data_IF_372582600193
#
_entry.id   IF_372582600193
#
_cell.length_a   1.000
_cell.length_b   1.000
_cell.length_c   1.000
_cell.angle_alpha   90.00
_cell.angle_beta   90.00
_cell.angle_gamma   90.00
#
_symmetry.space_group_name_H-M   'P 1'
#
loop_
_entity.id
_entity.type
_entity.pdbx_description
1 polymer ?
#
# COMPACT_ATOMS: atom_id res chain seq x y z
N UNK A 1 -40.43 16.76 40.99
CA UNK A 1 -39.44 17.49 39.84
C UNK A 1 -38.62 16.45 39.67
N UNK A 2 -39.54 15.94 38.49
CA UNK A 2 -38.79 15.47 37.57
C UNK A 2 -37.79 15.70 36.72
N UNK A 3 -36.10 14.90 37.03
CA UNK A 3 -34.94 14.94 36.83
C UNK A 3 -35.52 14.64 35.34
N UNK A 4 -36.02 15.04 34.21
CA UNK A 4 -35.35 14.61 32.82
C UNK A 4 -34.64 13.71 32.08
N UNK A 5 -34.95 12.72 31.74
CA UNK A 5 -33.87 11.57 31.29
C UNK A 5 -33.77 11.77 30.00
N UNK A 6 -33.24 13.28 29.42
CA UNK A 6 -32.58 14.11 28.59
C UNK A 6 -31.76 14.72 28.38
N UNK A 7 -30.50 13.96 29.06
CA UNK A 7 -29.04 13.94 29.11
C UNK A 7 -28.49 12.88 29.14
N UNK A 8 -28.76 12.23 28.25
CA UNK A 8 -28.00 11.23 27.61
C UNK A 8 -26.51 11.95 27.16
N UNK A 9 -25.44 11.62 27.97
CA UNK A 9 -23.99 12.21 27.56
C UNK A 9 -23.77 11.59 25.53
N UNK A 10 -23.80 12.19 24.90
CA UNK A 10 -23.60 11.64 23.59
C UNK A 10 -21.68 11.28 24.09
N UNK A 11 -21.81 10.13 24.06
CA UNK A 11 -20.41 9.56 24.23
C UNK A 11 -19.93 9.51 22.79
N UNK A 12 -19.05 10.41 22.67
CA UNK A 12 -18.10 9.90 21.26
C UNK A 12 -17.41 8.86 20.94
N UNK A 13 -18.15 7.85 20.57
CA UNK A 13 -17.46 6.15 19.67
C UNK A 13 -16.89 7.04 18.59
N UNK A 14 -15.55 7.20 18.34
CA UNK A 14 -15.02 6.93 16.92
C UNK A 14 -13.99 5.86 16.57
N UNK A 15 -14.24 5.29 15.45
CA UNK A 15 -13.23 4.12 14.92
C UNK A 15 -12.36 4.66 14.20
N UNK A 16 -11.17 4.61 14.36
CA UNK A 16 -10.18 5.39 13.35
C UNK A 16 -9.35 4.79 12.35
N UNK A 17 -9.50 5.36 11.22
CA UNK A 17 -8.61 4.90 10.00
C UNK A 17 -7.66 6.69 9.88
N UNK A 18 -7.00 6.04 10.61
CA UNK A 18 -5.96 7.52 10.87
C UNK A 18 -5.66 7.75 9.31
N UNK A 19 -5.15 7.06 8.39
CA UNK A 19 -4.43 7.40 7.34
C UNK A 19 -5.72 8.59 5.99
N UNK A 20 -6.63 8.33 6.32
CA UNK A 20 -7.49 9.21 5.67
C UNK A 20 -7.82 11.14 6.42
N UNK A 21 -6.94 11.04 7.61
CA UNK A 21 -6.63 12.02 8.15
C UNK A 21 -5.32 12.50 7.31
N UNK A 22 -4.54 12.08 6.17
CA UNK A 22 -3.55 12.25 5.94
C UNK A 22 -4.25 13.95 5.14
N UNK A 23 -2.96 15.03 4.98
CA UNK A 23 -3.22 16.37 4.66
C UNK A 23 -3.71 15.96 3.03
N UNK A 24 -2.90 15.11 2.94
CA UNK A 24 -3.41 14.91 0.61
C UNK A 24 -4.23 14.08 0.54
N UNK A 25 -5.37 13.63 1.09
CA UNK A 25 -6.38 12.83 1.05
C UNK A 25 -7.50 13.80 1.14
N UNK A 26 -7.25 14.50 2.28
CA UNK A 26 -8.35 15.73 2.62
C UNK A 26 -8.32 16.61 0.93
N UNK A 27 -6.88 17.08 0.79
CA UNK A 27 -7.01 18.22 -0.29
C UNK A 27 -7.44 17.09 -1.73
N UNK A 28 -7.02 16.13 -1.71
CA UNK A 28 -7.89 15.18 -2.87
C UNK A 28 -9.55 15.14 -2.73
N UNK A 29 -9.82 15.21 -1.89
CA UNK A 29 -11.20 15.15 -1.86
C UNK A 29 -11.66 16.61 -2.30
N UNK A 30 -11.14 17.36 -1.43
CA UNK A 30 -11.78 19.24 -2.71
C UNK A 30 -11.25 19.07 -3.81
N UNK A 31 -10.48 18.85 -3.98
CA UNK A 31 -9.86 18.46 -5.38
C UNK A 31 -10.87 18.23 -6.35
N UNK A 32 -11.29 16.87 -6.10
CA UNK A 32 -12.63 16.29 -6.45
C UNK A 32 -13.92 16.32 -6.53
N UNK A 33 -14.54 16.92 -5.83
CA UNK A 33 -15.29 17.99 -5.16
C UNK A 33 -15.29 19.36 -6.35
N UNK A 34 -14.11 20.43 -6.13
CA UNK A 34 -14.38 21.49 -5.86
C UNK A 34 -14.10 21.78 -8.23
N UNK A 35 -13.10 21.04 -8.36
CA UNK A 35 -12.19 20.90 -9.77
C UNK A 35 -12.71 20.18 -10.68
N UNK A 36 -13.88 18.89 -10.42
CA UNK A 36 -14.42 18.00 -10.91
C UNK A 36 -14.55 18.30 -12.50
N UNK A 37 -15.20 19.56 -13.02
CA UNK A 37 -14.59 20.08 -14.45
C UNK A 37 -13.65 19.72 -15.04
N UNK A 38 -12.41 20.15 -14.53
CA UNK A 38 -11.22 19.82 -15.30
C UNK A 38 -10.23 18.68 -15.66
N UNK A 39 -10.72 17.52 -14.63
CA UNK A 39 -9.94 16.12 -14.42
C UNK A 39 -11.12 15.41 -15.39
N UNK A 40 -12.44 16.22 -15.53
CA UNK A 40 -13.41 14.93 -16.62
C UNK A 40 -14.01 13.64 -15.94
N UNK A 41 -14.46 12.59 -16.53
CA UNK A 41 -15.07 10.98 -15.89
C UNK A 41 -13.97 10.80 -16.14
N UNK A 42 -13.99 10.59 -14.55
CA UNK A 42 -13.19 8.89 -13.99
C UNK A 42 -13.51 7.73 -14.76
N UNK A 43 -12.11 6.75 -14.61
CA UNK A 43 -12.16 5.85 -15.81
C UNK A 43 -11.73 4.87 -15.42
N UNK A 44 -10.64 4.80 -14.45
CA UNK A 44 -10.61 3.86 -13.69
C UNK A 44 -9.81 4.50 -11.99
N UNK A 45 -9.97 3.76 -11.17
CA UNK A 45 -9.32 3.82 -9.48
C UNK A 45 -8.07 2.62 -9.39
N UNK A 46 -6.91 2.67 -8.74
CA UNK A 46 -6.18 1.72 -8.58
C UNK A 46 -5.76 2.27 -7.43
N UNK A 47 -5.93 1.60 -6.35
CA UNK A 47 -5.31 1.69 -4.65
C UNK A 47 -4.32 0.44 -4.64
N UNK A 48 -2.77 1.24 -4.57
CA UNK A 48 -2.28 -0.12 -4.37
C UNK A 48 -1.12 0.10 -3.34
N UNK A 49 -0.99 -0.38 -2.08
CA UNK A 49 -0.62 -1.29 -1.16
C UNK A 49 0.84 -1.56 -0.91
N UNK A 50 1.92 -1.71 -0.74
CA UNK A 50 2.91 -2.15 -0.53
C UNK A 50 3.50 -2.22 0.86
N UNK A 51 3.22 -3.61 1.48
CA UNK A 51 3.35 -3.19 3.03
C UNK A 51 4.27 -5.13 3.16
N UNK A 52 5.48 -4.35 3.86
CA UNK A 52 6.63 -5.22 4.79
C UNK A 52 5.83 -6.28 5.22
N UNK A 53 5.45 -7.74 5.33
CA UNK A 53 5.06 -8.76 6.25
C UNK A 53 5.59 -8.33 7.91
N UNK A 54 4.56 -7.76 8.39
CA UNK A 54 4.50 -7.62 9.90
C UNK A 54 5.03 -9.11 10.76
N UNK A 55 5.69 -9.49 11.36
CA UNK A 55 6.16 -10.88 12.07
C UNK A 55 4.81 -11.60 12.63
N UNK A 56 3.84 -10.52 12.81
CA UNK A 56 2.45 -11.23 13.47
C UNK A 56 1.04 -11.60 12.79
N UNK A 57 1.61 -11.15 11.54
CA UNK A 57 0.81 -11.72 9.90
C UNK A 57 0.47 -12.89 9.56
N UNK A 58 1.86 -13.94 10.23
CA UNK A 58 1.77 -14.97 9.81
C UNK A 58 1.26 -16.53 10.16
N UNK A 59 0.78 -16.37 11.23
CA UNK A 59 0.13 -17.38 12.63
C UNK A 59 -1.27 -18.10 11.49
N UNK A 60 -1.15 -18.97 10.54
CA UNK A 60 -1.83 -19.99 10.36
C UNK A 60 -3.23 -20.03 10.45
N UNK A 61 -4.26 -18.54 10.87
CA UNK A 61 -5.85 -18.77 9.99
C UNK A 61 -6.07 -17.40 9.64
N UNK A 62 -5.34 -16.78 9.03
CA UNK A 62 -4.71 -15.46 8.73
C UNK A 62 -5.10 -15.21 6.92
N UNK A 63 -5.91 -15.20 6.69
CA UNK A 63 -6.08 -14.74 5.26
C UNK A 63 -7.17 -13.57 5.55
N UNK A 64 -7.32 -13.43 7.46
CA UNK A 64 -8.18 -12.53 7.86
C UNK A 64 -6.82 -10.97 8.01
N UNK A 65 -6.01 -10.90 8.02
CA UNK A 65 -5.15 -9.85 8.80
C UNK A 65 -5.03 -8.90 7.04
N UNK A 66 -4.68 -9.35 6.24
CA UNK A 66 -4.16 -8.33 5.34
C UNK A 66 -4.97 -7.69 5.11
N UNK A 67 -6.17 -8.12 4.25
CA UNK A 67 -7.51 -7.64 4.03
C UNK A 67 -8.47 -6.80 5.23
N UNK A 68 -8.23 -6.95 6.52
CA UNK A 68 -8.84 -6.62 7.61
C UNK A 68 -7.73 -4.91 8.39
N UNK A 69 -6.65 -5.38 7.90
CA UNK A 69 -5.31 -4.40 8.01
C UNK A 69 -5.15 -3.29 7.23
N UNK A 70 -5.47 -3.65 5.82
CA UNK A 70 -4.56 -2.73 4.95
C UNK A 70 -5.94 -2.46 3.87
N UNK A 71 -6.97 -3.33 3.78
CA UNK A 71 -7.97 -3.42 2.76
C UNK A 71 -8.85 -2.43 3.92
N UNK A 72 -9.17 -2.46 4.80
CA UNK A 72 -9.94 -1.80 5.46
C UNK A 72 -9.54 -0.02 5.49
N UNK A 73 -8.37 0.06 5.80
CA UNK A 73 -7.54 1.22 5.21
C UNK A 73 -7.94 1.80 3.84
N UNK A 74 -7.60 0.81 2.66
CA UNK A 74 -8.60 1.52 1.46
C UNK A 74 -9.29 1.26 1.46
N UNK A 75 -10.36 0.70 1.78
CA UNK A 75 -12.16 1.14 1.44
C UNK A 75 -12.12 2.43 2.32
N UNK A 76 -11.76 2.70 3.57
CA UNK A 76 -12.23 3.65 4.24
C UNK A 76 -11.74 4.91 3.17
N UNK A 77 -10.92 5.11 3.06
CA UNK A 77 -10.33 6.05 1.87
C UNK A 77 -11.48 6.37 0.99
N UNK A 78 -11.43 5.30 0.40
CA UNK A 78 -12.46 5.22 -1.11
C UNK A 78 -13.53 5.36 -0.70
N UNK A 79 -14.40 4.72 0.68
CA UNK A 79 -15.90 5.69 0.92
C UNK A 79 -16.11 6.61 1.70
N UNK A 80 -14.60 7.59 1.83
CA UNK A 80 -14.72 9.04 2.08
C UNK A 80 -14.76 10.02 0.57
N UNK A 81 -13.60 9.33 -0.08
CA UNK A 81 -13.46 9.93 -1.53
C UNK A 81 -14.90 10.08 -2.19
N UNK A 82 -15.41 8.81 -2.14
CA UNK A 82 -16.67 8.62 -3.25
C UNK A 82 -17.89 8.32 -2.75
N UNK A 83 -17.85 8.28 -1.27
CA UNK A 83 -19.10 7.94 -0.82
C UNK A 83 -19.44 6.30 -0.91
N UNK A 84 -20.69 6.15 0.24
CA UNK A 84 -20.61 4.81 0.81
C UNK A 84 -21.72 3.87 -0.07
N UNK A 85 -22.40 4.49 -0.95
CA UNK A 85 -23.36 4.15 -1.88
C UNK A 85 -22.71 3.03 -3.09
N UNK A 86 -23.96 2.39 -3.09
CA UNK A 86 -23.76 1.15 -3.84
C UNK A 86 -22.78 0.13 -4.78
N UNK A 87 -22.37 -0.69 -3.70
CA UNK A 87 -21.34 -2.14 -4.11
C UNK A 87 -22.34 -2.83 -4.80
N UNK A 88 -21.80 -3.25 -6.21
CA UNK A 88 -22.58 -4.70 -6.97
C UNK A 88 -21.84 -5.85 -7.10
N UNK A 89 -20.59 -5.95 -6.90
CA UNK A 89 -20.03 -6.65 -7.62
C UNK A 89 -18.29 -6.39 -7.34
N UNK A 90 -18.06 -7.81 -6.62
CA UNK A 90 -16.91 -8.39 -5.91
C UNK A 90 -16.05 -9.50 -6.26
N UNK A 91 -14.81 -8.89 -7.10
CA UNK A 91 -14.25 -10.00 -7.68
C UNK A 91 -12.68 -9.73 -6.94
N UNK A 92 -12.61 -11.43 -6.29
CA UNK A 92 -10.88 -11.15 -5.55
C UNK A 92 -9.69 -12.04 -6.02
N UNK A 93 -8.72 -12.07 -5.95
CA UNK A 93 -7.65 -12.48 -6.49
C UNK A 93 -7.03 -12.44 -5.33
N UNK A 94 -6.21 -13.91 -4.66
CA UNK A 94 -5.42 -14.21 -3.96
C UNK A 94 -4.07 -15.24 -4.50
N UNK A 95 -2.73 -14.59 -4.51
CA UNK A 95 -1.48 -14.96 -4.80
C UNK A 95 -0.59 -14.97 -3.44
N UNK A 96 -0.70 -16.58 -3.01
CA UNK A 96 0.67 -16.70 -1.64
C UNK A 96 1.29 -17.02 -2.55
N UNK A 97 2.71 -16.62 -3.04
CA UNK A 97 3.75 -17.16 -3.03
C UNK A 97 4.94 -17.23 -1.59
N UNK A 98 5.86 -18.15 -1.83
CA UNK A 98 6.70 -18.46 -0.72
C UNK A 98 7.32 -17.06 0.06
N UNK A 99 7.13 -16.40 -0.15
CA UNK A 99 7.86 -14.57 0.10
C UNK A 99 7.08 -13.36 -0.08
N UNK A 100 5.62 -13.57 -0.78
CA UNK A 100 4.65 -12.76 -1.15
C UNK A 100 3.60 -13.24 -0.72
N UNK A 101 1.94 -12.14 -0.30
CA UNK A 101 1.15 -12.59 -0.12
C UNK A 101 0.45 -11.53 -0.51
N UNK A 102 -0.40 -11.42 -1.93
CA UNK A 102 -1.14 -10.83 -2.11
C UNK A 102 -2.58 -11.11 -2.57
N UNK A 103 -3.58 -9.49 -2.02
CA UNK A 103 -4.64 -9.85 -2.06
C UNK A 103 -4.87 -8.44 -2.69
N UNK A 104 -5.46 -9.34 -3.96
CA UNK A 104 -6.16 -8.22 -4.74
C UNK A 104 -7.88 -8.17 -5.38
N UNK A 105 -8.37 -7.00 -4.92
CA UNK A 105 -9.86 -7.17 -5.14
C UNK A 105 -10.48 -6.04 -5.94
N UNK A 106 -11.32 -6.36 -6.15
CA UNK A 106 -12.31 -5.33 -7.61
C UNK A 106 -13.69 -5.22 -6.86
N UNK A 107 -13.87 -3.95 -6.68
CA UNK A 107 -14.89 -3.27 -6.29
C UNK A 107 -15.66 -2.30 -7.68
N UNK A 108 -17.34 -2.79 -7.60
CA UNK A 108 -17.64 -2.36 -8.54
C UNK A 108 -18.52 -0.96 -7.96
N UNK A 109 -18.96 -0.23 -8.50
CA UNK A 109 -19.84 0.82 -7.72
C UNK A 109 -21.25 0.79 -8.98
N UNK A 110 -22.15 0.46 -8.02
CA UNK A 110 -23.24 0.65 -9.01
C UNK A 110 -23.95 1.66 -9.18
N UNK A 111 -24.33 2.40 -10.58
CA UNK A 111 -25.20 3.38 -10.80
C UNK A 111 -25.81 4.56 -9.47
N UNK A 112 -25.21 5.96 -9.46
CA UNK A 112 -26.06 6.57 -10.04
C UNK A 112 -25.28 7.51 -10.99
N UNK A 113 -23.93 7.95 -10.67
CA UNK A 113 -23.06 8.57 -11.15
C UNK A 113 -22.36 7.72 -12.21
N UNK A 114 -21.70 8.23 -13.31
CA UNK A 114 -20.63 7.35 -13.98
C UNK A 114 -19.35 7.01 -13.26
N UNK A 115 -19.62 6.41 -12.55
CA UNK A 115 -18.26 5.90 -11.99
C UNK A 115 -17.29 4.50 -12.03
N UNK A 116 -16.38 4.43 -12.56
CA UNK A 116 -16.31 2.86 -13.22
C UNK A 116 -15.78 2.25 -12.25
N UNK A 117 -15.40 0.53 -12.65
CA UNK A 117 -14.71 -0.03 -11.50
C UNK A 117 -13.62 0.70 -10.76
N UNK A 118 -13.56 0.14 -9.42
CA UNK A 118 -12.32 0.54 -8.63
C UNK A 118 -11.86 -1.07 -8.33
N UNK A 119 -10.34 -0.64 -9.08
CA UNK A 119 -9.41 -1.30 -8.77
C UNK A 119 -8.68 -1.56 -7.07
N UNK A 120 -8.62 -2.52 -6.13
CA UNK A 120 -7.63 -1.90 -5.10
C UNK A 120 -7.10 -3.35 -4.84
N UNK A 121 -5.28 -2.93 -4.82
CA UNK A 121 -4.23 -4.10 -5.26
C UNK A 121 -3.46 -3.87 -3.78
N UNK A 122 -3.63 -5.00 -3.26
CA UNK A 122 -2.55 -4.93 -1.83
C UNK A 122 -1.83 -6.03 -2.13
N UNK A 123 -0.36 -5.49 -2.25
CA UNK A 123 1.05 -6.31 -1.81
C UNK A 123 1.18 -6.29 -1.02
N UNK A 124 1.86 -7.43 0.01
CA UNK A 124 2.47 -7.84 1.39
C UNK A 124 3.51 -8.52 0.71
N UNK A 125 4.72 -7.80 1.07
CA UNK A 125 6.03 -8.34 0.16
C UNK A 125 6.37 -9.12 2.51
N UNK A 126 6.31 -10.32 1.99
CA UNK A 126 7.55 -10.45 3.33
C UNK A 126 8.93 -10.40 3.48
N UNK A 127 9.54 -10.40 2.15
CA UNK A 127 10.92 -9.70 1.76
C UNK A 127 11.79 -8.47 2.51
N UNK A 128 10.98 -7.63 2.01
CA UNK A 128 11.54 -6.42 1.92
C UNK A 128 10.74 -5.69 3.30
N UNK A 129 12.58 -5.28 3.99
CA UNK A 129 11.98 -4.71 5.32
C UNK A 129 11.64 -3.15 5.30
N UNK A 130 10.98 -2.69 6.06
CA UNK A 130 10.76 -1.31 6.77
C UNK A 130 10.08 -0.07 5.31
N UNK A 131 9.62 -0.71 4.16
CA UNK A 131 8.83 0.21 3.59
C UNK A 131 7.23 0.06 3.02
N UNK A 132 6.62 0.28 4.07
CA UNK A 132 5.10 0.87 3.88
C UNK A 132 5.35 1.87 2.23
N UNK A 133 4.15 1.22 1.38
CA UNK A 133 3.94 2.43 0.24
C UNK A 133 2.75 2.23 0.15
N UNK A 134 1.85 3.85 -0.20
CA UNK A 134 0.79 3.53 0.00
C UNK A 134 -0.03 4.83 -1.73
N UNK A 135 -0.21 4.06 -2.56
CA UNK A 135 -0.22 4.68 -3.99
C UNK A 135 -1.84 4.64 -4.28
N UNK A 136 -2.23 5.69 -4.33
CA UNK A 136 -3.57 5.96 -5.30
C UNK A 136 -3.51 6.59 -6.43
N UNK A 137 -3.83 6.12 -7.63
CA UNK A 137 -4.16 6.41 -8.83
C UNK A 137 -5.83 6.87 -9.06
N UNK A 138 -6.57 7.68 -9.52
CA UNK A 138 -7.55 7.71 -10.43
C UNK A 138 -7.04 8.72 -11.36
N UNK A 139 -7.82 7.82 -12.60
CA UNK A 139 -7.25 7.86 -13.76
C UNK A 139 -8.67 8.47 -14.12
N UNK A 140 -8.73 9.59 -14.98
CA UNK A 140 -9.49 10.60 -15.32
C UNK A 140 -9.33 10.69 -17.11
N UNK A 141 -10.25 11.13 -17.43
CA UNK A 141 -10.52 11.56 -19.12
C UNK A 141 -9.38 12.05 -19.44
N UNK A 142 -8.94 13.26 -18.59
CA UNK A 142 -8.37 14.58 -18.91
C UNK A 142 -6.82 14.44 -18.30
N UNK A 143 -6.94 13.77 -17.11
CA UNK A 143 -5.39 13.62 -16.78
C UNK A 143 -5.25 12.27 -15.49
N UNK A 144 -4.48 12.10 -14.88
CA UNK A 144 -4.15 10.97 -13.90
C UNK A 144 -4.02 12.06 -13.00
N UNK A 145 -4.42 11.68 -11.52
CA UNK A 145 -4.73 12.26 -10.02
C UNK A 145 -3.34 11.06 -9.46
N UNK A 146 -2.44 10.82 -8.85
CA UNK A 146 -1.56 10.23 -7.95
C UNK A 146 -1.27 10.93 -6.63
N UNK A 147 -1.97 9.89 -5.98
CA UNK A 147 -1.64 10.27 -4.44
C UNK A 147 -0.42 8.90 -3.74
N UNK A 148 0.76 10.04 -4.08
CA UNK A 148 1.68 8.61 -2.98
C UNK A 148 2.39 8.97 -1.93
N UNK A 149 2.31 8.53 -0.67
CA UNK A 149 2.39 9.21 0.63
C UNK A 149 2.13 10.30 0.81
N UNK A 150 2.38 11.90 0.58
CA UNK A 150 2.68 12.66 1.64
C UNK A 150 2.20 13.70 0.23
N UNK A 151 2.32 12.82 -1.60
CA UNK A 151 2.53 14.12 -2.23
C UNK A 151 0.82 13.97 -3.50
N UNK A 152 0.53 14.84 -3.82
CA UNK A 152 -0.86 14.72 -4.75
C UNK A 152 -0.03 15.43 -6.17
N UNK A 153 -0.45 14.34 -7.26
CA UNK A 153 0.74 14.54 -8.12
C UNK A 153 -0.66 14.47 -9.15
N UNK A 154 -0.62 15.55 -10.26
CA UNK A 154 -1.91 15.73 -11.32
C UNK A 154 -1.02 15.38 -12.73
N UNK A 155 -1.51 14.82 -13.60
CA UNK A 155 -0.43 14.10 -14.63
C UNK A 155 -1.14 14.46 -15.61
N UNK A 156 -0.81 15.48 -17.13
CA UNK A 156 -1.80 15.56 -17.91
C UNK A 156 -1.37 14.98 -18.81
N UNK A 157 -2.68 14.12 -19.63
CA UNK A 157 -2.11 13.66 -20.84
C UNK A 157 -1.60 14.09 -22.18
N UNK A 158 -2.78 15.28 -22.45
CA UNK A 158 -2.35 15.80 -23.64
C UNK A 158 -1.17 16.97 -22.90
N UNK A 159 -0.27 16.70 -22.44
CA UNK A 159 0.95 17.80 -22.51
C UNK A 159 2.63 16.88 -21.75
N UNK A 160 1.99 15.79 -21.49
CA UNK A 160 2.57 14.91 -20.47
C UNK A 160 3.36 15.91 -19.14
N UNK A 161 3.24 16.42 -18.88
CA UNK A 161 3.16 17.32 -17.46
C UNK A 161 2.80 16.77 -16.76
N UNK A 162 3.72 16.89 -15.37
CA UNK A 162 3.26 16.23 -13.78
C UNK A 162 3.70 17.73 -13.37
N UNK A 163 2.32 17.71 -12.47
CA UNK A 163 2.01 18.92 -11.58
C UNK A 163 2.13 18.32 -10.50
N UNK A 164 3.19 19.15 -9.54
CA UNK A 164 2.71 18.64 -7.86
C UNK A 164 1.64 19.61 -7.54
N UNK A 165 0.59 19.19 -6.96
CA UNK A 165 -0.83 19.65 -6.60
C UNK A 165 -0.24 20.36 -5.33
N UNK A 166 -0.07 19.27 -4.03
CA UNK A 166 0.68 19.55 -3.08
C UNK A 166 1.85 18.76 -2.52
N UNK A 167 2.73 18.96 -2.05
CA UNK A 167 3.68 18.28 -1.29
C UNK A 167 3.59 18.13 0.14
N UNK A 168 2.88 17.84 0.94
CA UNK A 168 2.84 17.56 2.34
C UNK A 168 4.20 17.28 2.82
N UNK A 169 5.05 17.85 2.99
CA UNK A 169 6.36 17.75 3.95
C UNK A 169 5.35 18.09 4.99
N UNK A 170 4.86 16.98 6.20
CA UNK A 170 4.73 17.79 7.37
C UNK A 170 6.26 18.70 7.74
N UNK A 171 6.42 19.40 8.26
CA UNK A 171 7.65 19.84 9.31
C UNK A 171 7.81 18.33 10.16
N UNK A 172 8.68 17.51 9.52
CA UNK A 172 8.27 16.13 10.38
C UNK A 172 9.31 16.12 11.47
N UNK A 173 8.62 16.82 12.56
CA UNK A 173 9.20 16.74 13.79
C UNK A 173 10.30 15.23 13.76
N UNK A 174 11.07 15.89 14.01
CA UNK A 174 12.65 14.90 14.19
C UNK A 174 12.06 13.91 14.90
N UNK A 175 11.43 14.32 16.05
CA UNK A 175 10.73 13.06 17.18
C UNK A 175 10.38 11.82 16.13
N UNK A 176 9.12 12.23 15.18
CA UNK A 176 8.22 11.21 14.78
C UNK A 176 9.59 10.53 13.65
N UNK A 177 10.07 10.93 13.18
CA UNK A 177 11.62 10.51 12.41
C UNK A 177 12.14 9.24 13.28
N UNK A 178 12.84 10.22 14.33
CA UNK A 178 13.70 9.08 15.65
C UNK A 178 12.92 7.75 16.46
N UNK A 179 11.17 8.37 16.03
CA UNK A 179 10.48 7.62 16.62
C UNK A 179 10.43 5.82 15.66
N UNK A 180 10.22 6.58 14.10
CA UNK A 180 9.77 5.60 13.17
C UNK A 180 11.20 4.58 13.44
N UNK A 181 12.25 5.28 13.10
CA UNK A 181 13.99 4.88 13.03
C UNK A 181 13.91 3.70 14.46
N UNK A 182 13.30 4.16 15.80
CA UNK A 182 13.11 2.97 16.69
C UNK A 182 12.77 2.25 16.26
N UNK A 183 11.33 2.13 16.35
CA UNK A 183 10.45 1.33 15.94
C UNK A 183 9.96 0.97 14.52
N UNK A 184 10.84 0.36 13.67
CA UNK A 184 10.98 0.22 11.88
C UNK A 184 9.75 -0.76 11.54
N UNK A 185 8.89 -1.15 12.80
CA UNK A 185 7.96 -2.05 11.97
C UNK A 185 6.54 -0.79 12.34
N UNK A 186 6.67 0.01 12.62
CA UNK A 186 5.49 1.14 12.36
C UNK A 186 6.04 2.31 11.66
N UNK A 187 5.24 2.14 10.18
CA UNK A 187 6.18 3.11 8.85
C UNK A 187 4.93 4.54 9.49
N UNK A 188 6.01 5.37 9.22
CA UNK A 188 6.17 7.05 9.59
C UNK A 188 4.57 7.12 9.50
N UNK A 189 3.76 7.08 8.18
CA UNK A 189 2.56 7.49 7.33
C UNK A 189 1.58 7.09 8.76
N UNK A 190 1.47 6.53 9.17
CA UNK A 190 1.14 5.88 10.37
C UNK A 190 0.99 6.87 11.57
N UNK A 191 2.42 7.36 12.29
CA UNK A 191 2.32 7.82 12.96
C UNK A 191 1.97 9.18 12.60
N UNK A 192 2.34 9.94 11.85
CA UNK A 192 1.86 10.84 11.20
C UNK A 192 0.17 11.50 10.96
N UNK A 193 -0.38 10.28 10.65
CA UNK A 193 -1.60 10.21 10.30
C UNK A 193 -2.24 10.03 11.51
N UNK A 194 -1.84 9.63 12.62
CA UNK A 194 -3.16 9.66 13.85
C UNK A 194 -2.36 10.87 14.33
N UNK A 195 -1.28 11.53 14.23
CA UNK A 195 -1.01 12.88 14.71
C UNK A 195 -2.49 13.78 14.64
N UNK A 196 -2.51 13.53 12.87
CA UNK A 196 -3.45 14.55 12.26
C UNK A 196 -4.72 14.36 13.16
N UNK A 197 -5.44 12.71 12.91
CA UNK A 197 -6.46 12.02 13.87
C UNK A 197 -6.79 12.95 15.06
N UNK A 198 -5.41 12.67 16.25
CA UNK A 198 -5.41 13.44 17.66
C UNK A 198 -5.43 15.19 17.30
N UNK A 199 -5.47 15.37 16.36
CA UNK A 199 -5.81 17.14 16.11
C UNK A 199 -7.17 17.22 16.00
N UNK A 200 -7.44 16.33 14.90
CA UNK A 200 -8.92 16.65 14.59
C UNK A 200 -9.72 15.94 15.60
N UNK A 201 -9.62 15.20 16.22
CA UNK A 201 -10.39 15.00 17.76
C UNK A 201 -10.42 16.29 19.02
N UNK A 202 -9.48 16.70 18.91
CA UNK A 202 -8.81 17.38 20.04
C UNK A 202 -10.17 18.72 20.01
N UNK A 203 -9.53 19.21 18.37
CA UNK A 203 -10.29 20.24 17.89
C UNK A 203 -12.27 20.38 18.20
N UNK A 204 -12.52 18.88 17.52
CA UNK A 204 -14.26 18.49 17.58
C UNK A 204 -14.42 18.25 18.97
N UNK A 205 -13.57 18.32 19.93
CA UNK A 205 -14.07 18.16 21.71
C UNK A 205 -14.20 19.63 21.81
N UNK A 206 -13.46 20.78 21.60
CA UNK A 206 -12.58 21.82 22.30
C UNK A 206 -14.06 22.60 21.43
N UNK A 207 -14.64 22.36 20.18
CA UNK A 207 -15.40 23.32 19.70
C UNK A 207 -16.96 22.81 19.46
N UNK A 208 -17.10 22.15 20.35
CA UNK A 208 -18.64 21.07 20.33
C UNK A 208 -19.59 20.62 19.34
N UNK A 209 -18.56 20.87 17.89
CA UNK A 209 -18.72 21.04 16.94
C UNK A 209 -17.92 19.73 15.71
N UNK A 210 -18.87 18.89 15.46
CA UNK A 210 -17.95 17.88 14.54
C UNK A 210 -17.90 18.78 13.07
N UNK A 211 -16.59 18.35 13.08
CA UNK A 211 -15.81 18.79 11.99
C UNK A 211 -16.03 18.27 10.50
N UNK A 212 -16.94 18.44 9.54
CA UNK A 212 -17.23 17.72 8.55
C UNK A 212 -16.34 16.54 7.93
N UNK A 213 -14.87 17.03 7.66
CA UNK A 213 -13.57 15.81 7.58
C UNK A 213 -13.69 15.08 8.97
N UNK A 214 -14.26 15.48 10.02
CA UNK A 214 -13.70 14.56 11.34
C UNK A 214 -15.13 13.22 11.21
N UNK A 215 -16.25 14.32 11.30
CA UNK A 215 -17.46 13.47 10.97
C UNK A 215 -17.65 12.48 10.24
N UNK A 216 -16.69 12.60 8.79
CA UNK A 216 -17.17 11.75 7.57
C UNK A 216 -16.18 10.56 7.83
N UNK A 217 -15.17 11.03 8.43
CA UNK A 217 -13.75 9.56 7.89
C UNK A 217 -14.18 9.09 9.38
N UNK A 218 -14.58 9.44 10.47
CA UNK A 218 -15.11 8.18 11.54
C UNK A 218 -16.26 8.31 11.63
N UNK A 219 -17.09 8.55 10.52
CA UNK A 219 -18.76 8.22 10.80
C UNK A 219 -18.98 6.81 10.87
N UNK A 220 -20.09 6.17 11.42
CA UNK A 220 -20.32 4.74 12.00
C UNK A 220 -20.84 4.07 10.31
N UNK A 221 -21.29 4.74 9.69
CA UNK A 221 -21.69 4.43 8.08
C UNK A 221 -20.20 3.71 7.52
N UNK A 222 -19.12 4.85 7.37
CA UNK A 222 -17.95 4.13 6.71
C UNK A 222 -17.55 3.31 7.54
N UNK A 223 -17.54 3.41 9.17
CA UNK A 223 -16.86 2.18 9.46
C UNK A 223 -17.55 0.33 9.05
N UNK A 224 -19.16 0.57 9.45
CA UNK A 224 -19.88 -0.51 8.82
C UNK A 224 -19.58 -0.68 7.49
N UNK A 225 -19.50 0.18 6.38
CA UNK A 225 -19.69 -0.40 5.27
C UNK A 225 -18.43 -1.18 4.98
N UNK A 226 -17.58 -0.62 5.36
CA UNK A 226 -15.88 -1.17 5.27
C UNK A 226 -15.79 -2.66 5.88
N UNK A 227 -16.65 -2.89 7.02
CA UNK A 227 -16.44 -4.15 7.81
C UNK A 227 -17.48 -4.79 6.53
N UNK A 228 -18.86 -4.60 5.88
CA UNK A 228 -19.56 -5.23 5.40
C UNK A 228 -19.28 -5.57 3.84
N UNK A 229 -18.33 -4.91 3.39
CA UNK A 229 -17.07 -4.76 2.21
C UNK A 229 -16.47 -6.06 2.47
N UNK A 230 -15.51 -5.95 3.31
CA UNK A 230 -14.83 -6.77 4.16
C UNK A 230 -15.18 -8.36 3.81
N UNK A 231 -16.32 -8.72 4.75
CA UNK A 231 -16.77 -10.13 4.67
C UNK A 231 -17.47 -10.48 3.51
N UNK A 232 -18.04 -9.48 2.47
CA UNK A 232 -18.51 -9.67 1.29
C UNK A 232 -17.17 -10.45 0.25
N UNK A 233 -16.04 -9.65 0.25
CA UNK A 233 -14.85 -10.14 -0.65
C UNK A 233 -14.28 -11.48 -0.13
N UNK A 234 -14.56 -11.60 1.24
CA UNK A 234 -14.19 -13.40 1.95
C UNK A 234 -15.14 -13.99 1.20
N UNK A 235 -16.45 -13.59 1.51
CA UNK A 235 -17.48 -14.98 0.52
C UNK A 235 -17.37 -14.82 -0.71
N UNK A 236 -16.73 -13.79 -1.17
CA UNK A 236 -16.50 -14.30 -2.52
C UNK A 236 -15.32 -14.78 -2.60
N UNK A 237 -14.29 -14.82 -2.16
CA UNK A 237 -13.23 -15.78 -1.94
C UNK A 237 -13.18 -16.96 -2.07
N UNK A 238 -14.50 -17.41 -0.75
CA UNK A 238 -14.83 -18.50 -0.83
C UNK A 238 -15.81 -19.31 -1.81
N UNK A 239 -16.41 -18.56 -2.78
CA UNK A 239 -17.36 -19.13 -3.40
C UNK A 239 -17.08 -19.43 -4.77
N UNK A 240 -15.44 -18.77 -5.40
CA UNK A 240 -14.91 -18.72 -6.88
C UNK A 240 -13.75 -20.13 -5.55
N UNK A 241 -13.54 -21.44 -6.80
CA UNK A 241 -12.75 -21.90 -6.48
C UNK A 241 -11.39 -21.21 -6.81
N UNK A 242 -10.46 -21.75 -5.45
CA UNK A 242 -8.82 -21.06 -6.35
C UNK A 242 -8.50 -21.84 -7.06
N UNK A 243 -9.18 -21.32 -8.50
CA UNK A 243 -8.13 -21.65 -9.77
C UNK A 243 -7.56 -20.84 -9.57
N UNK A 244 -6.11 -21.18 -9.97
CA UNK A 244 -4.70 -20.11 -10.48
C UNK A 244 -5.69 -19.54 -11.81
N UNK A 245 -6.63 -18.57 -11.73
CA UNK A 245 -7.01 -18.02 -12.68
C UNK A 245 -5.48 -17.19 -13.26
N UNK A 246 -5.38 -17.66 -13.75
CA UNK A 246 -4.52 -16.79 -15.19
C UNK A 246 -5.61 -15.84 -15.58
N UNK A 247 -5.33 -14.89 -14.98
CA UNK A 247 -5.22 -13.58 -15.92
C UNK A 247 -4.79 -13.77 -17.01
N UNK A 248 -5.33 -14.12 -18.99
CA UNK A 248 -4.55 -13.73 -19.76
C UNK A 248 -4.35 -12.19 -19.46
N UNK A 249 -2.47 -12.12 -18.86
CA UNK A 249 -1.47 -11.48 -19.21
C UNK A 249 -0.98 -12.56 -20.24
N UNK A 250 -1.01 -11.57 -21.84
CA UNK A 250 -0.21 -12.28 -22.42
C UNK A 250 1.44 -11.57 -21.82
N UNK A 251 1.75 -12.67 -21.41
CA UNK A 251 2.88 -13.02 -21.36
C UNK A 251 3.33 -13.46 -22.54
N UNK A 252 3.48 -12.32 -23.57
CA UNK A 252 4.51 -12.85 -24.84
C UNK A 252 5.79 -13.35 -24.51
N UNK A 253 5.55 -14.33 -25.43
CA UNK A 253 6.18 -15.24 -25.35
C UNK A 253 7.61 -14.44 -25.91
N UNK A 254 7.65 -13.38 -25.78
CA UNK A 254 9.01 -12.70 -26.55
C UNK A 254 10.45 -12.22 -25.24
N UNK A 255 11.26 -12.87 -25.15
CA UNK A 255 12.64 -13.23 -25.40
C UNK A 255 13.04 -12.74 -23.78
N UNK A 256 13.97 -13.63 -23.07
CA UNK A 256 14.91 -13.41 -22.33
C UNK A 256 14.67 -12.57 -21.13
N UNK A 257 13.87 -12.96 -19.80
CA UNK A 257 13.91 -12.51 -19.22
C UNK A 257 14.88 -13.62 -17.83
N UNK A 258 16.04 -12.40 -17.37
CA UNK A 258 17.28 -13.13 -16.84
C UNK A 258 16.66 -13.60 -15.16
N UNK A 259 15.63 -14.20 -15.05
CA UNK A 259 15.26 -15.16 -13.46
C UNK A 259 15.88 -16.30 -13.30
N UNK A 260 16.92 -16.49 -12.11
CA UNK A 260 16.89 -17.68 -11.94
C UNK A 260 15.61 -18.36 -11.40
N UNK A 261 15.74 -19.51 -11.77
CA UNK A 261 15.32 -20.73 -11.01
C UNK A 261 15.10 -21.26 -9.99
N UNK A 262 13.74 -21.39 -9.35
CA UNK A 262 13.92 -21.69 -7.47
C UNK A 262 15.15 -22.48 -7.76
N UNK A 263 15.25 -24.02 -8.23
CA UNK A 263 16.58 -25.14 -8.26
C UNK A 263 17.89 -24.01 -8.01
N UNK A 264 18.30 -22.97 -8.58
CA UNK A 264 19.53 -22.30 -9.01
C UNK A 264 19.73 -21.66 -6.89
N UNK A 265 18.64 -20.87 -7.16
CA UNK A 265 18.18 -20.23 -5.69
C UNK A 265 18.68 -21.08 -4.16
N UNK A 266 18.13 -22.35 -4.67
CA UNK A 266 18.33 -23.23 -3.23
C UNK A 266 20.10 -23.85 -3.52
N UNK A 267 20.76 -24.30 -4.53
CA UNK A 267 21.68 -24.41 -4.07
C UNK A 267 23.02 -23.56 -3.81
N UNK A 268 22.40 -22.26 -4.10
CA UNK A 268 23.16 -20.95 -3.75
C UNK A 268 23.11 -20.91 -2.07
N UNK A 269 21.68 -21.17 -1.78
CA UNK A 269 21.92 -21.18 -0.26
C UNK A 269 21.96 -22.17 0.55
N UNK A 270 22.55 -23.49 -0.03
CA UNK A 270 23.55 -24.65 0.10
C UNK A 270 25.03 -23.98 0.13
N UNK A 271 25.56 -23.40 -0.75
CA UNK A 271 27.19 -23.08 -0.69
C UNK A 271 27.83 -22.79 -0.11
N UNK A 272 28.76 -23.89 0.92
CA UNK A 272 29.66 -23.36 1.60
C UNK A 272 30.01 -22.03 1.56
N UNK A 273 30.51 -21.71 0.49
CA UNK A 273 31.44 -20.82 -0.14
C UNK A 273 30.53 -19.45 -0.21
N UNK A 274 29.45 -19.70 -0.68
CA UNK A 274 28.65 -18.08 -0.48
C UNK A 274 28.20 -17.98 0.72
N UNK A 275 28.31 -19.14 1.80
CA UNK A 275 28.03 -19.19 3.10
C UNK A 275 29.03 -18.17 4.01
N UNK A 276 30.67 -18.48 3.53
CA UNK A 276 31.45 -18.17 4.35
C UNK A 276 31.91 -16.68 3.83
N UNK A 277 31.21 -16.47 2.69
CA UNK A 277 31.33 -15.45 2.20
C UNK A 277 30.35 -14.06 2.96
N UNK A 278 29.36 -14.29 3.33
CA UNK A 278 28.29 -13.81 3.71
C UNK A 278 28.66 -13.75 5.52
N UNK A 279 29.46 -14.51 5.79
CA UNK A 279 29.97 -13.94 7.33
C UNK A 279 31.02 -13.09 7.31
N UNK A 280 30.96 -12.10 6.23
CA UNK A 280 32.10 -10.76 6.20
C UNK A 280 30.81 -9.48 6.77
N UNK A 281 30.65 -8.94 7.76
CA UNK A 281 30.14 -8.02 7.86
C UNK A 281 30.04 -6.95 6.46
N UNK A 282 31.21 -6.37 5.74
CA UNK A 282 31.51 -5.77 5.40
C UNK A 282 30.60 -5.62 3.79
N UNK A 283 30.50 -7.10 3.52
CA UNK A 283 30.03 -7.64 2.39
C UNK A 283 28.65 -7.63 2.33
N UNK A 284 28.39 -8.15 3.45
CA UNK A 284 26.35 -8.37 3.64
C UNK A 284 25.82 -6.48 4.04
N UNK A 285 26.66 -5.62 4.27
CA UNK A 285 26.43 -4.14 3.85
C UNK A 285 26.21 -3.94 3.04
N UNK A 286 26.98 -4.17 1.99
CA UNK A 286 27.29 -3.51 0.49
C UNK A 286 25.93 -4.40 -0.15
N UNK A 287 25.57 -5.52 0.36
CA UNK A 287 24.52 -6.32 -0.33
C UNK A 287 23.10 -5.22 -0.29
N UNK A 288 23.15 -5.37 1.44
CA UNK A 288 21.86 -4.71 1.77
C UNK A 288 21.71 -2.67 1.09
N UNK A 289 22.89 -2.62 1.02
CA UNK A 289 22.83 -0.68 0.26
C UNK A 289 22.52 -0.90 -1.21
N UNK A 290 22.66 -1.86 -1.56
CA UNK A 290 22.22 -2.24 -3.10
C UNK A 290 21.10 -2.79 -3.15
N UNK A 291 20.25 -3.43 -2.48
CA UNK A 291 19.12 -4.26 -2.29
C UNK A 291 18.23 -2.81 -1.76
N UNK A 292 18.76 -1.99 -1.01
CA UNK A 292 18.22 -0.70 -1.33
C UNK A 292 18.40 0.40 -1.77
N UNK A 293 19.19 0.49 -2.38
CA UNK A 293 19.85 2.16 -3.39
C UNK A 293 18.53 2.82 -4.10
N UNK A 294 18.42 3.47 -3.84
CA UNK A 294 17.59 4.57 -4.93
C UNK A 294 18.39 4.84 -6.70
N UNK A 295 19.83 4.29 -6.36
CA UNK A 295 20.27 4.39 -7.91
C UNK A 295 21.07 2.94 -7.74
N UNK A 296 20.52 1.63 -8.32
CA UNK A 296 20.85 0.82 -8.61
C UNK A 296 22.24 0.66 -9.07
N UNK A 297 22.37 1.36 -10.30
CA UNK A 297 22.74 0.95 -11.42
C UNK A 297 24.24 1.62 -10.82
N UNK A 298 24.46 2.86 -10.45
CA UNK A 298 25.46 3.35 -9.98
C UNK A 298 26.24 2.85 -8.65
N UNK A 299 25.70 2.51 -7.95
CA UNK A 299 25.87 1.70 -6.31
C UNK A 299 26.40 0.36 -6.92
N UNK A 300 26.10 -0.63 -7.74
CA UNK A 300 26.14 -1.69 -8.53
C UNK A 300 27.82 -1.87 -9.13
N UNK A 301 28.24 -0.29 -9.62
CA UNK A 301 29.62 -0.29 -10.43
C UNK A 301 30.29 0.52 -9.18
N UNK A 302 30.39 0.73 -8.09
CA UNK A 302 31.05 1.22 -6.96
C UNK A 302 31.37 -0.11 -6.31
N UNK A 303 30.21 -0.87 -5.98
CA UNK A 303 30.72 -2.28 -5.38
C UNK A 303 31.17 -2.99 -6.42
N UNK A 304 30.86 -3.41 -7.61
CA UNK A 304 31.93 -4.25 -8.39
C UNK A 304 33.16 -3.57 -8.22
N UNK A 305 34.02 -2.77 -7.45
CA UNK A 305 35.79 -2.65 -7.39
C UNK A 305 35.72 -2.94 -6.12
N UNK A 306 34.47 -3.37 -5.37
CA UNK A 306 35.29 -3.62 -4.00
C UNK A 306 35.86 -5.61 -4.03
N UNK A 307 36.80 -6.26 -3.78
CA UNK A 307 37.10 -7.17 -4.39
C UNK A 307 36.52 -8.41 -3.53
N UNK A 308 36.14 -8.19 -1.99
CA UNK A 308 35.44 -8.69 -1.70
C UNK A 308 33.68 -9.10 -2.34
N UNK A 309 33.42 -8.02 -2.97
CA UNK A 309 32.13 -8.26 -3.65
C UNK A 309 32.20 -8.79 -5.13
N UNK A 310 32.76 -8.38 -5.54
CA UNK A 310 33.89 -9.29 -6.34
C UNK A 310 33.85 -11.05 -6.44
N UNK A 311 34.47 -11.03 -5.57
CA UNK A 311 34.85 -12.32 -5.38
C UNK A 311 33.32 -13.52 -4.92
N UNK A 312 32.26 -12.57 -4.27
CA UNK A 312 31.09 -12.76 -3.95
C UNK A 312 30.30 -13.51 -5.20
N UNK A 313 30.16 -12.16 -6.38
CA UNK A 313 29.82 -12.52 -7.62
C UNK A 313 30.18 -13.34 -8.06
N UNK A 314 31.00 -14.13 -8.28
CA UNK A 314 32.46 -15.13 -9.14
C UNK A 314 31.95 -16.21 -8.52
N UNK A 315 31.53 -16.10 -7.28
CA UNK A 315 31.03 -17.37 -6.75
C UNK A 315 29.46 -17.69 -6.97
N UNK A 316 28.89 -16.84 -7.05
CA UNK A 316 27.01 -17.17 -7.27
C UNK A 316 27.73 -17.69 -9.07
N UNK A 317 28.23 -16.81 -10.01
CA UNK A 317 27.99 -16.76 -11.50
C UNK A 317 28.39 -18.50 -11.05
N UNK A 318 29.80 -19.10 -10.58
CA UNK A 318 29.95 -20.43 -10.75
C UNK A 318 28.72 -21.55 -10.23
N UNK A 319 27.79 -21.06 -9.54
CA UNK A 319 26.67 -21.76 -9.17
C UNK A 319 25.96 -21.96 -10.55
N UNK A 320 25.75 -20.75 -11.22
CA UNK A 320 24.63 -20.20 -11.97
C UNK A 320 25.18 -21.15 -13.43
N UNK A 321 26.41 -21.22 -13.48
CA UNK A 321 26.88 -21.32 -14.69
C UNK A 321 27.34 -22.88 -15.11
N UNK A 322 27.07 -23.82 -13.95
CA UNK A 322 27.25 -25.19 -13.34
C UNK A 322 25.92 -25.75 -13.95
N UNK A 323 24.79 -25.07 -14.24
CA UNK A 323 23.90 -26.02 -14.54
C UNK A 323 23.61 -26.15 -16.28
N UNK A 324 25.22 -25.33 -16.88
CA UNK A 324 24.89 -25.55 -18.70
C UNK A 324 25.76 -26.72 -19.07
N UNK A 325 26.24 -27.42 -17.92
CA UNK A 325 27.38 -28.60 -18.23
C UNK A 325 26.69 -29.96 -17.58
N UNK A 326 25.77 -29.99 -17.17
CA UNK A 326 25.24 -31.50 -16.95
C UNK A 326 24.01 -32.02 -18.06
#
# INVERSE_FOLDING_TARGET
SLISTQQIQQQLCCYCYPIGFLPTFIKLKRYLTEEHANIGDIQSIEFRIHCCSLKSCSNDRINSSLLNRFGSFALSILFYLFGTQYLSTISHAYIQSPNETTCSFHINYNRSIRLPPISVNIISNSHISSTYNQELIIIASKCALIVNDYRLILRRFNTDEQILIDSFHSDTNEKFIEFSNENPEIPLIFIQSFYYFIGHLKESLINHIPRSTFTELTSFEIVYKVQETIVAIREAARTVPITQTQLPIELGDDEECDHLSTDILERIGQSNEVLELLKNRHLRTMIKSLDCSLYPADDMQKAMVEPIFVQFVDQLLAIVENKDKQ
#
